data_IF_252546801421
#
_entry.id   IF_252546801421
#
_cell.length_a   1.000
_cell.length_b   1.000
_cell.length_c   1.000
_cell.angle_alpha   90.00
_cell.angle_beta   90.00
_cell.angle_gamma   90.00
#
_symmetry.space_group_name_H-M   'P 1'
#
loop_
_entity.id
_entity.type
_entity.pdbx_description
1 polymer ?
#
# COMPACT_ATOMS: atom_id res chain seq x y z
N UNK A 1 -9.14 -4.48 3.22
CA UNK A 1 -9.87 -3.35 4.11
C UNK A 1 -11.18 -2.43 3.68
N UNK A 2 -11.52 -2.40 4.84
CA UNK A 2 -12.91 -1.16 5.15
C UNK A 2 -12.39 0.00 6.02
N UNK A 3 -12.93 0.79 5.49
CA UNK A 3 -12.64 2.04 6.16
C UNK A 3 -14.41 2.60 6.93
N UNK A 4 -14.94 3.52 7.49
CA UNK A 4 -16.58 3.77 7.75
C UNK A 4 -15.75 5.91 7.77
N UNK A 5 -16.80 6.65 7.87
CA UNK A 5 -16.56 8.21 8.16
C UNK A 5 -15.62 8.46 8.98
N UNK A 6 -16.14 7.76 10.20
CA UNK A 6 -15.33 8.12 11.70
C UNK A 6 -14.06 7.53 12.08
N UNK A 7 -13.47 6.97 10.73
CA UNK A 7 -11.75 6.34 10.70
C UNK A 7 -11.86 4.97 11.68
N UNK A 8 -12.63 5.00 11.91
CA UNK A 8 -12.69 3.08 11.93
C UNK A 8 -12.12 2.22 11.14
N UNK A 9 -11.51 1.07 10.90
CA UNK A 9 -11.44 0.49 10.40
C UNK A 9 -11.25 -1.33 10.74
N UNK A 10 -11.11 -2.08 9.51
CA UNK A 10 -10.90 -3.81 9.84
C UNK A 10 -10.22 -3.98 9.05
N UNK A 11 -9.36 -5.09 8.46
CA UNK A 11 -8.82 -5.65 7.66
C UNK A 11 -9.61 -7.02 7.91
N UNK A 12 -10.00 -7.31 6.70
CA UNK A 12 -10.94 -8.76 6.83
C UNK A 12 -10.24 -9.87 5.87
N UNK A 13 -10.00 -10.91 5.95
CA UNK A 13 -8.83 -11.74 5.72
C UNK A 13 -9.14 -13.08 5.20
N UNK A 14 -9.27 -14.15 4.14
CA UNK A 14 -9.91 -15.41 4.15
C UNK A 14 -8.55 -16.36 4.12
N UNK A 15 -8.55 -17.06 5.24
CA UNK A 15 -7.35 -17.88 5.02
C UNK A 15 -7.83 -19.34 3.94
N UNK A 16 -7.24 -19.66 2.84
CA UNK A 16 -7.58 -21.12 1.59
C UNK A 16 -6.97 -22.23 2.65
N UNK A 17 -6.79 -22.28 3.66
CA UNK A 17 -5.91 -23.58 4.36
C UNK A 17 -6.92 -24.17 4.95
N UNK A 18 -7.77 -23.52 6.21
CA UNK A 18 -8.46 -23.60 6.89
C UNK A 18 -10.23 -23.09 6.38
N UNK A 19 -9.91 -22.40 5.88
CA UNK A 19 -11.48 -21.49 5.42
C UNK A 19 -11.94 -20.48 6.51
N UNK A 20 -11.50 -20.53 7.03
CA UNK A 20 -11.41 -19.33 8.31
C UNK A 20 -11.48 -17.88 7.83
N UNK A 21 -12.56 -16.94 8.06
CA UNK A 21 -12.05 -15.74 8.09
C UNK A 21 -11.88 -14.84 9.59
N UNK A 22 -10.70 -13.70 8.94
CA UNK A 22 -9.97 -13.61 10.08
C UNK A 22 -10.63 -11.74 10.27
N UNK A 23 -10.55 -10.94 11.45
CA UNK A 23 -10.64 -9.77 11.42
C UNK A 23 -9.50 -9.06 12.67
N UNK A 24 -8.86 -8.52 11.53
CA UNK A 24 -7.72 -7.27 12.45
C UNK A 24 -8.18 -6.04 12.43
N UNK A 25 -9.03 -5.25 13.81
CA UNK A 25 -9.40 -4.10 14.39
C UNK A 25 -8.14 -3.06 13.95
N UNK A 26 -8.72 -2.00 13.11
CA UNK A 26 -7.91 -0.99 13.45
C UNK A 26 -7.65 -0.40 14.25
N UNK A 27 -6.57 0.93 14.59
CA UNK A 27 -6.08 1.87 15.90
C UNK A 27 -7.20 2.67 15.49
N UNK A 28 -8.12 3.59 16.27
CA UNK A 28 -8.55 4.72 15.66
C UNK A 28 -7.82 6.18 16.05
N UNK A 29 -6.37 6.05 16.78
CA UNK A 29 -5.18 6.54 16.91
C UNK A 29 -4.86 6.73 15.70
N UNK A 30 -4.44 5.84 14.76
CA UNK A 30 -3.13 5.64 13.66
C UNK A 30 -3.92 5.35 12.37
N UNK A 31 -3.73 5.72 10.88
CA UNK A 31 -3.83 4.98 10.35
C UNK A 31 -3.66 3.34 9.66
N UNK A 32 -4.73 2.86 9.52
CA UNK A 32 -4.37 1.33 9.20
C UNK A 32 -3.39 0.91 8.03
N UNK A 33 -2.83 0.00 8.56
CA UNK A 33 -1.84 -0.55 7.11
C UNK A 33 -1.85 -1.52 6.19
N UNK A 34 -1.90 -1.46 5.31
CA UNK A 34 -1.64 -3.22 4.86
C UNK A 34 -0.79 -3.17 3.35
N UNK A 35 -0.52 -4.15 3.07
CA UNK A 35 0.02 -4.54 1.63
C UNK A 35 -0.31 -5.85 1.01
N UNK A 36 0.59 -7.23 1.32
CA UNK A 36 0.13 -8.15 0.56
C UNK A 36 0.13 -9.69 1.54
N UNK A 37 1.15 -9.33 2.55
CA UNK A 37 1.18 -10.37 3.45
C UNK A 37 -0.34 -10.28 4.40
N UNK A 38 0.15 -11.33 5.14
CA UNK A 38 -1.50 -12.09 5.86
C UNK A 38 -0.85 -11.19 7.12
N UNK A 39 -1.96 -10.17 7.56
CA UNK A 39 -1.93 -9.34 8.77
C UNK A 39 -2.31 -10.03 9.98
N UNK A 40 -3.29 -11.05 9.58
CA UNK A 40 -3.73 -11.87 10.75
C UNK A 40 -2.69 -13.22 11.64
N UNK A 41 -1.68 -13.35 10.47
CA UNK A 41 -0.47 -13.50 10.84
C UNK A 41 0.96 -13.13 11.02
N UNK A 42 0.67 -12.11 10.77
CA UNK A 42 2.28 -11.20 11.01
C UNK A 42 1.56 -10.04 11.33
N UNK A 43 0.75 -9.55 12.35
CA UNK A 43 -0.13 -8.63 13.01
C UNK A 43 0.71 -7.86 13.83
N UNK A 44 2.16 -7.76 14.39
CA UNK A 44 2.59 -6.55 14.47
C UNK A 44 4.18 -7.31 15.15
N UNK A 45 5.34 -6.60 13.86
CA UNK A 45 7.00 -7.14 13.79
C UNK A 45 7.05 -7.81 12.99
N UNK A 46 7.15 -6.99 11.83
CA UNK A 46 7.45 -7.44 10.69
C UNK A 46 8.99 -7.88 10.16
N UNK A 47 9.49 -7.59 11.34
CA UNK A 47 10.96 -7.99 11.37
C UNK A 47 11.59 -9.41 12.17
N UNK A 48 10.13 -9.77 13.26
CA UNK A 48 10.50 -10.94 13.85
C UNK A 48 10.07 -11.96 13.98
N UNK A 49 8.84 -11.93 13.10
CA UNK A 49 7.87 -12.98 12.47
C UNK A 49 7.73 -13.57 11.43
N UNK A 50 8.95 -12.79 10.63
CA UNK A 50 9.59 -13.23 9.28
C UNK A 50 10.09 -14.87 9.38
N UNK A 51 9.46 -15.82 8.61
CA UNK A 51 10.03 -17.04 8.82
C UNK A 51 11.75 -17.39 8.40
N UNK A 52 12.62 -17.24 9.50
CA UNK A 52 14.11 -17.51 9.08
C UNK A 52 14.69 -18.23 7.81
N UNK A 53 13.96 -19.18 7.46
CA UNK A 53 14.08 -19.90 6.79
C UNK A 53 13.25 -20.16 5.57
N UNK A 54 13.37 -18.80 5.05
CA UNK A 54 12.38 -19.20 4.09
C UNK A 54 13.87 -18.17 2.50
N UNK A 55 14.32 -18.96 1.97
CA UNK A 55 15.17 -18.41 0.34
C UNK A 55 14.69 -17.36 0.06
N UNK A 56 13.78 -16.87 0.41
CA UNK A 56 12.89 -15.70 -0.12
C UNK A 56 13.93 -14.64 0.79
N UNK A 57 15.06 -14.17 0.26
CA UNK A 57 15.39 -12.63 1.15
C UNK A 57 14.58 -11.79 1.05
N UNK A 58 13.66 -10.89 1.93
CA UNK A 58 12.92 -10.43 0.91
C UNK A 58 13.05 -8.79 1.39
N UNK A 59 14.20 -9.03 2.11
CA UNK A 59 15.11 -7.54 2.42
C UNK A 59 15.72 -6.57 1.53
N UNK A 60 16.40 -7.64 0.47
CA UNK A 60 17.37 -7.30 -0.35
C UNK A 60 16.51 -6.50 -1.80
N UNK A 61 15.10 -6.50 -1.88
CA UNK A 61 14.20 -6.41 -2.98
C UNK A 61 13.27 -5.08 -2.48
N UNK A 62 13.82 -3.64 -3.05
CA UNK A 62 12.58 -2.33 -2.35
C UNK A 62 11.44 -2.91 -2.61
N UNK A 63 10.34 -3.67 -3.14
CA UNK A 63 9.06 -3.96 -3.74
C UNK A 63 8.87 -5.28 -2.81
N UNK A 64 9.54 -5.78 -2.00
CA UNK A 64 8.95 -6.80 -0.87
C UNK A 64 8.02 -6.20 -0.37
N UNK A 65 6.68 -7.13 -0.04
CA UNK A 65 5.84 -6.86 1.00
C UNK A 65 5.40 -6.27 2.43
N UNK A 66 6.52 -7.01 3.00
CA UNK A 66 7.00 -6.29 4.30
C UNK A 66 8.17 -5.09 4.24
N UNK A 67 8.76 -5.05 2.90
CA UNK A 67 9.45 -3.86 3.15
C UNK A 67 8.44 -2.41 2.70
N UNK A 68 7.58 -2.87 1.97
CA UNK A 68 6.40 -1.75 1.68
C UNK A 68 5.69 -1.49 2.85
N UNK A 69 5.01 -2.26 3.54
CA UNK A 69 4.51 -2.33 5.06
C UNK A 69 5.72 -1.68 5.98
N UNK A 70 6.78 -1.89 6.22
CA UNK A 70 7.46 -1.26 7.14
C UNK A 70 8.17 -0.27 6.85
N UNK A 71 8.02 0.77 5.18
CA UNK A 71 8.20 1.95 5.05
C UNK A 71 6.93 2.60 5.61
N UNK A 72 5.77 2.03 4.86
CA UNK A 72 4.06 3.06 5.53
C UNK A 72 4.40 2.77 7.31
N UNK A 73 4.53 1.54 7.94
CA UNK A 73 4.51 1.57 9.15
C UNK A 73 5.38 2.67 10.06
N UNK A 74 6.53 2.96 9.06
CA UNK A 74 7.50 3.72 10.11
C UNK A 74 6.87 5.01 9.78
N UNK A 75 6.08 6.19 8.59
CA UNK A 75 5.90 7.11 7.72
C UNK A 75 4.29 7.57 9.23
N UNK A 76 3.80 6.11 8.92
CA UNK A 76 2.33 6.57 9.81
C UNK A 76 2.80 6.36 11.44
N UNK A 77 3.80 5.54 11.86
CA UNK A 77 4.11 5.70 13.91
C UNK A 77 4.87 7.06 13.70
N UNK A 78 5.91 7.89 12.59
CA UNK A 78 6.32 9.06 13.03
C UNK A 78 5.80 10.31 12.81
N UNK A 79 4.24 10.21 12.38
CA UNK A 79 3.22 11.24 12.03
C UNK A 79 3.25 11.80 13.45
N UNK A 80 2.72 12.76 13.61
CA UNK A 80 2.01 13.47 14.68
C UNK A 80 0.83 14.43 14.63
N UNK A 81 -0.19 14.18 15.48
CA UNK A 81 -1.38 15.14 14.48
C UNK A 81 -2.47 14.45 13.67
N UNK A 82 -2.91 15.12 12.67
CA UNK A 82 -4.03 14.86 12.08
C UNK A 82 -3.14 14.31 10.61
N UNK A 83 -3.98 13.40 10.47
CA UNK A 83 -3.13 12.93 9.07
C UNK A 83 -3.74 13.24 8.21
N UNK A 84 -3.12 14.04 6.87
CA UNK A 84 -3.75 14.67 5.74
C UNK A 84 -3.93 14.27 4.64
N UNK A 85 -4.17 14.67 3.55
CA UNK A 85 -4.37 14.46 2.27
C UNK A 85 -2.67 14.42 1.84
N UNK A 86 -1.87 15.27 1.94
CA UNK A 86 -0.34 15.00 1.75
C UNK A 86 -0.23 14.04 2.00
N UNK A 87 -0.38 14.00 3.59
CA UNK A 87 0.49 12.54 4.33
C UNK A 87 -0.22 11.34 3.30
N UNK A 88 -1.01 11.56 2.91
CA UNK A 88 -1.23 9.94 2.26
C UNK A 88 -0.75 9.91 0.68
N UNK A 89 -0.62 10.87 0.18
CA UNK A 89 0.35 11.27 -1.25
C UNK A 89 1.43 10.39 -1.14
N UNK A 90 2.14 11.67 0.29
CA UNK A 90 3.74 10.72 0.29
C UNK A 90 3.99 9.62 0.59
N UNK A 91 3.01 8.76 1.69
CA UNK A 91 2.95 7.27 1.90
C UNK A 91 3.16 6.29 0.72
N UNK A 92 1.74 6.88 -0.44
CA UNK A 92 1.68 6.03 -1.31
C UNK A 92 2.70 6.04 -2.21
N UNK A 93 3.30 7.38 -2.68
CA UNK A 93 4.54 7.49 -3.29
C UNK A 93 5.97 6.34 -2.86
N UNK A 94 6.14 6.89 -1.56
CA UNK A 94 6.92 5.94 -0.68
C UNK A 94 7.21 4.50 -1.02
N UNK A 95 6.14 3.73 -1.51
CA UNK A 95 6.03 2.37 -1.70
C UNK A 95 5.61 2.05 -3.30
N UNK A 96 5.97 2.68 -4.05
CA UNK A 96 5.45 2.54 -6.03
C UNK A 96 6.09 1.92 -5.96
N UNK A 97 5.65 0.62 -7.26
CA UNK A 97 6.45 -0.42 -7.46
C UNK A 97 7.18 0.12 -9.10
N UNK A 98 8.80 0.04 -8.98
CA UNK A 98 9.28 -0.04 -10.41
C UNK A 98 10.50 -0.82 -10.24
N UNK A 99 10.19 -2.12 -10.79
CA UNK A 99 11.09 -3.33 -10.55
C UNK A 99 10.81 -4.60 -11.06
N UNK A 100 11.68 -5.32 -11.09
CA UNK A 100 11.32 -7.17 -11.71
C UNK A 100 10.78 -7.60 -10.33
N UNK A 101 10.04 -8.25 -10.01
CA UNK A 101 9.94 -8.74 -8.95
C UNK A 101 9.47 -9.92 -9.30
N UNK A 102 8.97 -11.42 -8.78
CA UNK A 102 8.57 -12.63 -8.56
C UNK A 102 7.55 -11.82 -7.96
N UNK A 103 6.24 -12.03 -8.67
CA UNK A 103 4.62 -11.86 -7.99
C UNK A 103 4.41 -12.74 -7.87
N UNK A 104 3.33 -13.13 -6.44
CA UNK A 104 3.13 -14.60 -6.17
C UNK A 104 2.21 -15.12 -6.65
N UNK A 105 2.79 -16.28 -7.01
CA UNK A 105 1.68 -17.44 -7.98
C UNK A 105 2.29 -17.42 -9.60
N UNK A 106 3.42 -16.77 -9.52
CA UNK A 106 4.34 -16.35 -10.93
C UNK A 106 5.67 -17.09 -10.55
N UNK A 107 5.78 -18.00 -11.96
CA UNK A 107 7.23 -18.74 -11.49
C UNK A 107 8.36 -17.99 -12.32
N UNK A 108 7.88 -16.87 -12.93
CA UNK A 108 9.09 -15.74 -13.06
C UNK A 108 8.84 -15.00 -13.12
N UNK A 109 10.03 -13.54 -12.46
CA UNK A 109 10.02 -11.98 -12.23
C UNK A 109 9.53 -11.88 -13.61
N UNK A 110 8.44 -10.98 -13.23
CA UNK A 110 7.93 -9.92 -13.84
C UNK A 110 8.04 -8.36 -13.73
N UNK A 111 8.17 -7.30 -14.93
CA UNK A 111 8.01 -6.22 -14.60
C UNK A 111 6.68 -5.95 -13.65
N UNK A 112 7.05 -5.37 -12.86
CA UNK A 112 5.84 -4.84 -11.77
C UNK A 112 5.90 -3.60 -11.62
N UNK A 113 5.12 -2.81 -11.64
CA UNK A 113 5.03 -1.18 -11.75
C UNK A 113 3.31 -0.19 -10.87
N UNK A 114 3.78 0.28 -10.37
CA UNK A 114 2.43 0.70 -9.78
C UNK A 114 1.61 1.67 -11.05
N UNK A 115 0.61 1.03 -11.37
CA UNK A 115 -0.18 1.37 -12.72
C UNK A 115 -0.98 2.63 -12.03
N UNK A 116 -1.05 3.28 -10.65
CA UNK A 116 -2.33 3.96 -9.99
C UNK A 116 -2.29 4.25 -8.88
N UNK A 117 -2.77 5.42 -8.18
CA UNK A 117 -3.03 5.42 -7.06
C UNK A 117 -3.96 6.10 -6.06
N UNK A 118 -5.07 5.68 -5.63
CA UNK A 118 -6.36 6.34 -5.05
C UNK A 118 -6.58 6.66 -3.32
N UNK A 119 -7.10 7.76 -3.33
CA UNK A 119 -7.31 8.79 -2.19
C UNK A 119 -8.65 9.11 -2.13
N UNK A 120 -9.25 8.28 -1.13
CA UNK A 120 -10.43 8.64 -1.03
C UNK A 120 -10.85 9.05 0.21
N UNK A 121 -11.75 10.68 0.23
CA UNK A 121 -12.12 11.32 1.58
C UNK A 121 -13.65 11.12 1.51
N UNK A 122 -13.61 9.65 2.67
CA UNK A 122 -14.91 9.55 2.96
C UNK A 122 -16.16 10.82 3.24
N UNK A 123 -15.65 11.72 4.02
CA UNK A 123 -16.49 12.95 4.45
C UNK A 123 -16.64 14.05 3.20
N UNK A 124 -15.58 14.27 2.79
CA UNK A 124 -16.11 14.91 1.57
C UNK A 124 -17.13 14.28 -0.30
N UNK A 125 -16.93 12.49 0.48
CA UNK A 125 -17.09 11.82 -0.69
C UNK A 125 -16.08 12.31 -1.99
N UNK A 126 -15.02 12.35 -1.85
CA UNK A 126 -14.28 12.53 -3.17
C UNK A 126 -13.35 11.95 -3.28
N UNK A 127 -12.89 11.48 -4.61
CA UNK A 127 -11.96 10.31 -4.84
C UNK A 127 -10.78 11.35 -5.78
N UNK A 128 -9.45 10.97 -5.37
CA UNK A 128 -8.60 11.56 -6.12
C UNK A 128 -7.18 10.43 -6.34
N UNK A 129 -7.52 10.44 -8.04
CA UNK A 129 -7.05 9.39 -8.31
C UNK A 129 -5.09 10.07 -9.60
N UNK A 130 -4.35 9.11 -9.37
CA UNK A 130 -3.51 9.74 -10.11
C UNK A 130 -2.95 8.11 -11.42
N UNK A 131 -2.62 8.26 -12.74
CA UNK A 131 -2.27 7.00 -13.16
C UNK A 131 -1.15 6.84 -13.64
N UNK A 132 -0.32 5.66 -13.96
CA UNK A 132 0.46 5.71 -14.59
C UNK A 132 0.38 5.75 -16.59
N UNK A 133 1.40 6.82 -16.61
CA UNK A 133 1.50 7.31 -18.24
C UNK A 133 2.25 6.77 -18.94
N UNK A 134 3.75 6.50 -18.86
CA UNK A 134 5.19 5.98 -19.51
C UNK A 134 5.84 5.95 -17.97
N UNK A 135 7.08 5.32 -18.74
CA UNK A 135 8.01 5.13 -17.83
C UNK A 135 8.99 6.60 -18.49
N UNK A 136 9.66 6.94 -17.67
CA UNK A 136 10.87 7.91 -17.96
C UNK A 136 12.23 7.39 -17.79
N UNK A 137 12.98 8.70 -18.30
CA UNK A 137 14.33 8.35 -17.87
C UNK A 137 15.29 7.28 -17.03
N UNK A 138 15.81 6.31 -17.36
CA UNK A 138 16.79 5.73 -16.32
C UNK A 138 17.19 6.74 -15.61
N UNK A 139 17.16 7.02 -14.47
CA UNK A 139 18.42 7.45 -13.19
C UNK A 139 19.90 6.86 -13.45
N UNK A 140 20.80 7.78 -13.82
CA UNK A 140 21.86 7.20 -13.95
C UNK A 140 22.89 6.59 -12.69
N UNK A 141 22.30 7.01 -11.37
CA UNK A 141 22.60 6.21 -10.07
C UNK A 141 22.25 4.89 -9.44
N UNK A 142 20.82 4.67 -9.54
CA UNK A 142 19.98 3.58 -9.20
C UNK A 142 19.60 2.86 -10.72
N UNK A 143 20.18 3.04 -11.86
CA UNK A 143 20.15 2.06 -12.94
C UNK A 143 18.57 2.31 -13.22
N UNK A 144 17.23 2.62 -12.06
CA UNK A 144 15.81 2.53 -12.46
C UNK A 144 15.46 3.62 -13.37
N UNK A 145 14.43 3.16 -14.08
CA UNK A 145 13.69 4.00 -14.68
C UNK A 145 12.26 5.01 -14.25
N UNK A 146 12.52 6.12 -13.97
CA UNK A 146 11.37 6.89 -13.24
C UNK A 146 10.22 6.55 -13.81
N UNK A 147 8.78 6.65 -13.02
CA UNK A 147 7.90 6.32 -13.44
C UNK A 147 7.13 8.00 -13.57
N UNK A 148 6.50 7.88 -14.57
CA UNK A 148 5.77 8.99 -15.37
C UNK A 148 4.39 8.80 -14.83
N UNK A 149 3.62 9.96 -14.04
CA UNK A 149 1.97 9.52 -13.49
C UNK A 149 1.25 11.24 -14.04
N UNK A 150 0.27 10.71 -14.61
CA UNK A 150 -0.55 12.58 -14.39
C UNK A 150 -0.46 13.04 -13.25
N UNK A 151 -0.70 14.48 -13.44
CA UNK A 151 -1.88 14.74 -12.15
C UNK A 151 -2.86 14.30 -11.28
N UNK A 152 -3.03 14.47 -10.50
CA UNK A 152 -4.08 13.60 -9.62
C UNK A 152 -5.44 14.42 -10.12
N UNK A 153 -6.26 13.45 -11.10
CA UNK A 153 -7.65 14.02 -10.89
C UNK A 153 -8.52 14.07 -9.65
N UNK A 154 -9.29 14.80 -9.66
CA UNK A 154 -10.27 14.01 -8.77
C UNK A 154 -12.24 14.59 -9.28
N UNK A 155 -12.18 13.17 -8.32
CA UNK A 155 -13.53 13.01 -8.76
C UNK A 155 -14.83 13.15 -7.18
N UNK A 156 -16.27 13.70 -7.54
CA UNK A 156 -16.71 14.28 -6.20
C UNK A 156 -18.33 13.50 -6.65
N UNK A 157 -18.64 12.68 -5.62
CA UNK A 157 -20.36 12.58 -5.60
C UNK A 157 -20.85 13.27 -5.44
N UNK A 158 -21.29 13.91 -6.11
CA UNK A 158 -22.27 15.05 -5.63
C UNK A 158 -23.86 14.24 -5.98
N UNK A 159 -24.76 14.53 -4.97
CA UNK A 159 -25.95 14.27 -4.36
C UNK A 159 -26.47 14.98 -5.26
N UNK A 160 -26.95 15.09 -6.98
CA UNK A 160 -27.42 15.75 -7.62
C UNK A 160 -28.83 14.47 -7.98
N UNK A 161 -29.89 14.99 -6.37
CA UNK A 161 -31.40 14.34 -7.08
C UNK A 161 -31.70 14.45 -8.18
N UNK A 162 -31.96 13.34 -8.87
CA UNK A 162 -31.74 12.71 -10.28
C UNK A 162 -33.96 12.99 -9.82
#
# INVERSE_FOLDING_TARGET
MVYDSQGNSAIIEWNNTDGNLYFTDGNSSKPNIMANHPVFIFSRYAFKDLPKNDNLNPLNHSYSTFNRYMTLYNITCSHHGKYSEDDAIDALEAVYANTVARIEGVPIPLPTKTLWSVILDLTDRSLKMKSFLKTGPVDPKTNESTLIFSPYLTFRLNNSRL
#
